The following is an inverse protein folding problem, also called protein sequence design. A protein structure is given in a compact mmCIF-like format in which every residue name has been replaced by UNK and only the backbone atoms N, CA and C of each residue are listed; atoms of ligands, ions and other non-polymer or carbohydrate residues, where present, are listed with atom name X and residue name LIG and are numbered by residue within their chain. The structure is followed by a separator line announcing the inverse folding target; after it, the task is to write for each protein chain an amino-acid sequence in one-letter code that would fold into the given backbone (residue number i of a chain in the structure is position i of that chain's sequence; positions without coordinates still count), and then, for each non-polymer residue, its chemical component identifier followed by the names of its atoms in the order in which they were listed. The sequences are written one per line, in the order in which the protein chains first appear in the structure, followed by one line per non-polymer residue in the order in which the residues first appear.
data_IF_217265533135
#
_entry.id   IF_217265533135
#
_cell.length_a   1.000
_cell.length_b   1.000
_cell.length_c   1.000
_cell.angle_alpha   90.00
_cell.angle_beta   90.00
_cell.angle_gamma   90.00
#
_symmetry.space_group_name_H-M   'P 1'
#
loop_
_entity.id
_entity.type
_entity.pdbx_description
1 polymer ?
#
# COMPACT_ATOMS: atom_id res chain seq x y z
N UNK A 1 -0.80 13.96 -5.90
CA UNK A 1 -2.13 13.11 -5.54
C UNK A 1 -2.24 11.79 -6.19
N UNK A 2 -2.41 10.84 -5.87
CA UNK A 2 -2.65 9.34 -6.71
C UNK A 2 -3.76 9.44 -6.56
N UNK A 3 -4.23 8.94 -7.96
CA UNK A 3 -5.57 8.28 -8.87
C UNK A 3 -6.17 7.66 -7.70
N UNK A 4 -7.66 7.64 -7.45
CA UNK A 4 -8.05 6.67 -6.85
C UNK A 4 -8.11 5.13 -7.93
N UNK A 5 -8.43 4.13 -7.22
CA UNK A 5 -8.47 3.26 -7.86
C UNK A 5 -9.40 3.27 -9.15
N UNK A 6 -8.95 3.33 -10.63
CA UNK A 6 -10.73 3.00 -11.27
C UNK A 6 -11.22 2.07 -11.34
N UNK A 7 -12.89 2.13 -11.63
CA UNK A 7 -13.71 0.50 -11.44
C UNK A 7 -13.25 -0.24 -11.82
N UNK A 8 -12.71 -0.84 -12.97
CA UNK A 8 -12.48 -2.17 -13.56
C UNK A 8 -11.40 -2.76 -12.76
N UNK A 9 -10.18 -2.31 -12.36
CA UNK A 9 -9.04 -2.65 -11.87
C UNK A 9 -9.56 -3.12 -10.34
N UNK A 10 -10.91 -2.34 -9.83
CA UNK A 10 -11.29 -2.61 -8.53
C UNK A 10 -12.26 -4.14 -8.38
N UNK A 11 -13.16 -4.02 -9.18
CA UNK A 11 -13.84 -4.84 -9.76
C UNK A 11 -12.92 -6.52 -9.91
N UNK A 12 -12.34 -6.04 -11.12
CA UNK A 12 -11.04 -7.35 -11.39
C UNK A 12 -10.46 -7.70 -10.07
N UNK A 13 -9.98 -7.23 -9.05
CA UNK A 13 -8.84 -7.65 -8.01
C UNK A 13 -10.32 -8.27 -7.03
N UNK A 14 -11.39 -7.42 -7.18
CA UNK A 14 -12.13 -8.43 -6.07
C UNK A 14 -12.26 -9.50 -6.17
N UNK A 15 -12.68 -9.68 -7.78
CA UNK A 15 -13.30 -11.31 -8.49
C UNK A 15 -11.95 -12.09 -8.14
N UNK A 16 -10.91 -11.61 -7.92
CA UNK A 16 -9.43 -12.46 -8.30
C UNK A 16 -9.25 -13.08 -6.83
N UNK A 17 -9.41 -11.79 -6.02
CA UNK A 17 -8.55 -11.76 -5.14
C UNK A 17 -9.47 -12.17 -3.62
N UNK A 18 -10.67 -12.07 -3.54
CA UNK A 18 -11.87 -11.33 -2.60
C UNK A 18 -12.95 -11.82 -2.70
N UNK A 19 -13.60 -13.44 -3.70
CA UNK A 19 -14.53 -13.82 -4.04
C UNK A 19 -15.83 -12.84 -4.55
N UNK A 20 -15.27 -11.77 -5.02
CA UNK A 20 -15.83 -11.08 -5.61
C UNK A 20 -17.02 -10.11 -4.35
N UNK A 21 -16.34 -9.90 -3.48
CA UNK A 21 -16.65 -9.30 -2.24
C UNK A 21 -15.52 -7.79 -2.15
N UNK A 22 -16.46 -6.83 -2.87
CA UNK A 22 -15.49 -5.49 -2.79
C UNK A 22 -15.18 -5.11 -1.47
N UNK A 23 -15.95 -4.84 -0.62
CA UNK A 23 -15.80 -4.71 0.56
C UNK A 23 -14.47 -4.65 1.36
N UNK A 24 -13.74 -5.87 0.85
CA UNK A 24 -12.37 -6.34 1.42
C UNK A 24 -11.77 -5.59 0.54
N UNK A 25 -11.86 -4.50 -0.30
CA UNK A 25 -10.55 -3.93 -0.93
C UNK A 25 -10.40 -2.99 0.06
N UNK A 26 -8.93 -2.93 0.36
CA UNK A 26 -8.24 -1.90 1.22
C UNK A 26 -7.15 -1.00 0.35
N UNK A 27 -7.30 -0.73 -1.19
CA UNK A 27 -6.37 -0.10 -2.00
C UNK A 27 -7.55 0.86 -2.23
N UNK A 28 -8.54 0.88 -2.33
CA UNK A 28 -8.89 1.81 -3.30
C UNK A 28 -8.39 3.41 -3.17
N UNK A 29 -8.53 3.75 -1.97
CA UNK A 29 -7.64 5.40 -1.68
C UNK A 29 -6.24 4.39 -1.63
N UNK A 30 -5.14 5.19 -1.97
CA UNK A 30 -3.35 4.83 -1.58
C UNK A 30 -2.47 5.71 -2.08
N UNK A 31 -1.61 6.14 -1.24
CA UNK A 31 -0.63 6.68 -1.46
C UNK A 31 0.91 6.41 -0.82
N UNK A 32 1.93 7.03 -1.92
CA UNK A 32 3.05 6.56 -1.73
C UNK A 32 3.58 8.12 -0.90
N UNK A 33 4.67 7.40 0.00
CA UNK A 33 5.48 8.83 0.72
C UNK A 33 7.27 8.10 0.11
N UNK A 34 7.85 8.80 -0.25
CA UNK A 34 9.19 7.82 -0.59
C UNK A 34 10.14 9.55 0.39
N UNK A 35 11.18 8.79 0.82
CA UNK A 35 12.32 9.30 1.50
C UNK A 35 13.84 8.79 1.01
N UNK A 36 14.70 9.83 1.52
CA UNK A 36 15.62 9.45 1.16
C UNK A 36 16.63 8.45 1.93
N UNK A 37 16.10 8.23 3.04
CA UNK A 37 17.32 7.23 3.74
C UNK A 37 16.24 6.61 4.53
N UNK A 38 16.47 5.65 6.22
CA UNK A 38 15.85 4.89 6.65
C UNK A 38 15.54 5.61 7.70
N UNK A 39 16.18 6.58 8.05
CA UNK A 39 16.34 7.34 9.47
C UNK A 39 15.11 8.35 9.40
N UNK A 40 14.69 8.68 8.49
CA UNK A 40 13.46 9.98 7.71
C UNK A 40 12.41 8.78 7.53
N UNK A 41 12.57 7.71 7.04
CA UNK A 41 11.47 6.66 6.75
C UNK A 41 10.82 6.16 7.93
N UNK A 42 11.74 6.32 9.38
CA UNK A 42 11.16 5.36 10.71
C UNK A 42 11.07 6.67 11.13
N UNK A 43 11.31 8.21 10.84
CA UNK A 43 10.64 9.27 11.35
C UNK A 43 9.33 9.15 11.14
N UNK A 44 9.14 9.29 10.09
CA UNK A 44 7.75 9.24 9.02
C UNK A 44 7.11 8.13 9.95
N UNK A 45 7.71 7.13 9.82
CA UNK A 45 6.87 5.64 10.72
C UNK A 45 5.70 5.93 11.93
N UNK A 46 7.06 6.59 12.53
CA UNK A 46 6.59 6.87 13.58
C UNK A 46 5.56 8.48 14.23
N UNK A 47 5.60 9.06 13.23
CA UNK A 47 4.23 10.54 13.17
C UNK A 47 3.31 9.85 12.76
N UNK A 48 3.48 8.86 11.83
CA UNK A 48 1.90 8.30 11.34
C UNK A 48 1.51 7.44 12.62
N UNK A 49 2.00 6.77 13.25
CA UNK A 49 1.59 6.35 14.52
C UNK A 49 1.40 6.85 15.75
N UNK A 50 1.61 8.47 15.59
CA UNK A 50 1.38 8.93 16.66
C UNK A 50 0.65 10.05 16.62
N UNK A 51 -0.21 9.98 15.27
CA UNK A 51 -0.93 10.98 14.77
C UNK A 51 -1.69 10.33 15.75
N UNK A 52 -3.24 11.24 16.30
CA UNK A 52 -4.28 10.97 16.96
C UNK A 52 -5.21 10.80 15.80
N UNK A 53 -5.58 11.21 14.47
CA UNK A 53 -6.78 11.20 13.85
C UNK A 53 -6.64 9.86 12.72
N UNK A 54 -5.27 9.17 13.32
CA UNK A 54 -4.59 7.85 12.43
C UNK A 54 -5.21 6.99 12.66
N UNK A 55 -5.71 5.50 12.59
CA UNK A 55 -5.63 4.17 13.10
C UNK A 55 -5.24 3.26 12.07
N UNK A 56 -3.75 2.89 12.55
CA UNK A 56 -2.74 1.41 11.81
C UNK A 56 -3.95 0.41 12.07
N UNK A 57 -4.79 -0.17 11.00
CA UNK A 57 -4.96 -1.79 11.18
C UNK A 57 -4.50 -2.52 10.29
N UNK A 58 -3.34 -2.34 10.06
CA UNK A 58 -2.17 -3.73 9.95
C UNK A 58 -0.70 -2.58 8.71
N UNK A 59 -0.08 -3.44 9.14
CA UNK A 59 1.41 -3.36 8.33
C UNK A 59 1.86 -4.78 7.50
N UNK A 60 2.40 -4.54 6.81
CA UNK A 60 3.58 -5.14 5.75
C UNK A 60 5.01 -4.78 6.06
N UNK A 61 5.50 -4.91 6.30
CA UNK A 61 7.33 -4.85 6.13
C UNK A 61 8.02 -5.61 5.46
N UNK A 62 8.42 -5.35 4.28
CA UNK A 62 9.12 -5.55 3.51
C UNK A 62 10.85 -5.10 3.04
N UNK A 63 10.69 -4.03 4.25
CA UNK A 63 12.19 -3.86 4.39
C UNK A 63 12.85 -4.91 5.17
N UNK A 64 12.22 -6.02 6.38
CA UNK A 64 12.61 -6.56 7.02
C UNK A 64 13.03 -7.38 6.73
N UNK A 65 15.09 -7.99 7.07
CA UNK A 65 15.43 -8.57 6.22
C UNK A 65 15.33 -10.58 5.87
N UNK A 66 14.28 -10.64 7.01
CA UNK A 66 13.85 -12.10 6.59
C UNK A 66 12.64 -12.04 5.75
N UNK A 67 12.37 -10.92 5.10
CA UNK A 67 11.25 -11.08 4.19
C UNK A 67 11.73 -11.51 2.83
N UNK A 68 10.96 -12.40 2.57
CA UNK A 68 11.31 -13.25 0.84
C UNK A 68 10.50 -12.27 -0.27
N UNK A 69 11.91 -11.32 -0.76
CA UNK A 69 11.48 -10.74 -1.97
C UNK A 69 10.67 -11.37 -3.34
N UNK A 70 10.91 -12.96 -2.95
CA UNK A 70 10.49 -13.66 -4.47
C UNK A 70 8.84 -13.20 -4.44
N UNK A 71 8.37 -13.60 -3.13
CA UNK A 71 6.45 -13.04 -2.85
C UNK A 71 6.28 -11.97 -3.31
N UNK A 72 7.52 -10.84 -3.28
CA UNK A 72 6.90 -9.06 -3.63
C UNK A 72 7.23 -9.00 -4.79
N UNK A 73 7.68 -10.00 -5.56
CA UNK A 73 8.23 -9.46 -7.02
C UNK A 73 9.44 -8.53 -7.04
N UNK A 74 10.36 -8.52 -5.54
CA UNK A 74 11.19 -7.28 -5.30
C UNK A 74 10.76 -6.46 -4.64
N UNK A 75 9.86 -6.35 -4.41
CA UNK A 75 9.38 -4.42 -3.90
C UNK A 75 10.07 -4.74 -2.72
N UNK A 76 10.18 -3.61 -1.81
CA UNK A 76 11.12 -3.29 -0.64
C UNK A 76 10.48 -1.68 -0.29
N UNK A 77 9.37 -2.06 0.52
CA UNK A 77 8.69 -0.65 1.09
C UNK A 77 7.97 -1.72 2.65
N UNK A 78 7.73 -0.44 2.99
CA UNK A 78 6.75 -0.85 4.72
C UNK A 78 4.94 0.20 4.10
N UNK A 79 4.15 -0.94 3.92
CA UNK A 79 3.03 -0.16 3.54
C UNK A 79 1.91 -0.70 4.79
N UNK A 80 1.29 0.25 5.01
CA UNK A 80 0.11 0.87 6.27
C UNK A 80 -1.14 0.87 5.33
N UNK A 81 -2.08 -0.32 6.35
CA UNK A 81 -3.40 -0.23 6.15
C UNK A 81 -3.65 0.90 7.60
N UNK A 82 -4.49 1.83 7.03
CA UNK A 82 -4.72 2.94 8.03
C UNK A 82 -6.22 3.77 7.78
N UNK A 83 -7.16 4.13 8.96
CA UNK A 83 -8.52 4.72 9.18
C UNK A 83 -8.22 6.33 9.27
N UNK A 84 -9.05 7.12 8.85
CA UNK A 84 -8.65 8.50 9.18
C UNK A 84 -9.82 9.00 9.85
N UNK A 85 -9.54 9.40 10.93
CA UNK A 85 -10.49 10.06 12.03
C UNK A 85 -10.43 11.57 12.06
N UNK A 86 -10.43 12.08 11.33
CA UNK A 86 -10.69 13.60 10.88
C UNK A 86 -12.07 14.29 10.82
N UNK A 87 -12.17 15.33 11.57
CA UNK A 87 -13.76 16.30 10.87
C UNK A 87 -14.13 16.60 9.42
N UNK A 88 -13.42 15.96 8.86
CA UNK A 88 -13.48 16.01 7.10
C UNK A 88 -13.83 14.74 6.87
N UNK A 89 -13.44 13.38 7.45
CA UNK A 89 -13.41 12.21 7.26
C UNK A 89 -15.16 12.13 8.11
N UNK A 90 -15.13 12.36 8.77
CA UNK A 90 -16.57 12.51 9.80
C UNK A 90 -17.49 12.77 8.82
N UNK A 91 -17.53 13.83 8.55
CA UNK A 91 -18.73 14.65 7.21
C UNK A 91 -18.74 13.57 6.16
N UNK A 92 -17.99 12.90 5.77
CA UNK A 92 -18.09 12.14 4.79
C UNK A 92 -18.74 10.90 4.64
N UNK A 93 -18.33 10.35 6.45
CA UNK A 93 -19.08 9.42 6.44
C UNK A 93 -18.07 8.07 5.98
N UNK A 94 -16.45 8.69 6.19
CA UNK A 94 -15.75 7.73 5.53
C UNK A 94 -14.14 7.23 6.84
N UNK A 95 -14.98 7.37 8.08
CA UNK A 95 -13.71 7.15 9.30
C UNK A 95 -13.60 5.68 9.23
N UNK A 96 -14.22 5.11 8.77
CA UNK A 96 -14.30 3.58 8.54
C UNK A 96 -13.38 2.78 7.23
N UNK A 97 -12.87 4.02 6.27
CA UNK A 97 -12.55 3.47 4.98
C UNK A 97 -11.03 3.46 5.56
N UNK A 98 -10.40 2.11 4.94
CA UNK A 98 -9.33 2.06 4.88
C UNK A 98 -8.44 2.47 3.85
N UNK A 99 -7.48 3.39 3.94
CA UNK A 99 -6.57 3.67 2.58
C UNK A 99 -5.20 2.65 2.98
N UNK A 100 -4.54 2.18 1.85
CA UNK A 100 -3.16 1.95 2.14
C UNK A 100 -2.21 2.90 1.70
N UNK A 101 -1.56 3.31 2.73
CA UNK A 101 -0.03 4.03 2.29
C UNK A 101 1.11 3.62 2.20
N UNK A 102 2.28 3.26 1.72
CA UNK A 102 3.63 2.84 1.14
C UNK A 102 4.29 3.76 1.76
N UNK A 103 5.37 3.14 2.47
CA UNK A 103 6.40 4.71 3.12
C UNK A 103 7.73 3.37 2.32
N UNK A 104 8.54 4.26 1.12
CA UNK A 104 9.57 3.48 0.57
C UNK A 104 10.57 4.55 0.58
N UNK A 105 12.01 4.09 0.48
CA UNK A 105 13.12 4.35 0.14
C UNK A 105 13.47 5.18 -1.45
N UNK A 106 13.54 5.97 -2.05
CA UNK A 106 13.87 6.72 -2.82
C UNK A 106 14.89 5.90 -4.11
N UNK A 107 16.40 5.46 -3.07
CA UNK A 107 17.10 4.21 -3.51
C UNK A 107 16.68 3.21 -4.29
N UNK A 108 15.37 2.59 -3.47
CA UNK A 108 15.00 1.36 -4.21
C UNK A 108 14.08 1.60 -4.71
N UNK A 109 13.24 2.97 -4.79
CA UNK A 109 11.79 2.80 -5.83
C UNK A 109 12.12 3.19 -7.43
N UNK A 110 13.26 4.27 -7.39
CA UNK A 110 14.64 3.81 -8.62
C UNK A 110 14.94 2.78 -9.32
N UNK A 111 14.85 1.90 -8.54
CA UNK A 111 15.21 0.13 -8.88
C UNK A 111 13.46 -0.47 -9.57
N UNK A 112 12.84 0.28 -9.09
CA UNK A 112 11.10 -0.29 -9.19
C UNK A 112 11.09 0.67 -11.02
N UNK A 113 11.49 -0.29 -11.87
CA UNK A 113 11.36 0.31 -13.14
C UNK A 113 10.44 -0.46 -13.83
N UNK A 114 9.40 0.54 -15.09
CA UNK A 114 8.33 0.32 -15.79
C UNK A 114 8.33 -0.85 -16.06
N UNK A 115 9.67 -2.03 -16.31
CA UNK A 115 9.80 -3.27 -16.66
C UNK A 115 9.92 -4.09 -15.65
N UNK A 116 9.42 -3.65 -14.08
CA UNK A 116 9.58 -3.91 -12.77
C UNK A 116 7.92 -4.53 -12.51
N UNK A 117 7.00 -3.42 -13.46
CA UNK A 117 5.83 -3.59 -13.17
C UNK A 117 5.16 -4.41 -14.27
N UNK A 118 5.95 -4.28 -15.14
CA UNK A 118 5.71 -5.54 -16.09
C UNK A 118 5.73 -6.73 -15.75
N UNK A 119 6.75 -7.46 -14.91
CA UNK A 119 7.54 -8.67 -14.24
C UNK A 119 6.76 -8.77 -13.19
N UNK A 120 5.76 -7.61 -12.40
CA UNK A 120 4.76 -8.03 -11.36
C UNK A 120 3.47 -8.50 -12.21
N UNK A 121 2.98 -8.04 -13.22
CA UNK A 121 1.92 -7.86 -13.48
C UNK A 121 2.24 -9.35 -14.18
N UNK A 122 3.05 -9.96 -15.01
CA UNK A 122 3.51 -11.52 -15.18
C UNK A 122 3.42 -12.49 -14.33
N UNK A 123 4.54 -12.33 -13.68
CA UNK A 123 4.58 -13.19 -12.04
C UNK A 123 2.98 -13.28 -11.48
N UNK A 124 2.43 -12.35 -11.33
CA UNK A 124 0.97 -12.18 -11.15
C UNK A 124 -0.40 -12.85 -11.51
N UNK A 125 -0.10 -12.60 -12.77
CA UNK A 125 -1.28 -13.30 -14.09
C UNK A 125 -0.66 -14.57 -14.03
N UNK A 126 0.58 -14.87 -14.23
CA UNK A 126 1.09 -16.54 -14.41
C UNK A 126 1.80 -17.05 -13.28
N UNK A 127 1.99 -16.66 -12.65
CA UNK A 127 2.97 -17.25 -11.00
C UNK A 127 1.99 -18.61 -10.58
N UNK A 128 2.34 -19.34 -11.50
CA UNK A 128 2.01 -21.14 -10.77
C UNK A 128 2.65 -21.62 -12.12
N UNK A 129 3.94 -22.55 -11.46
CA UNK A 129 4.35 -23.85 -11.90
C UNK A 129 3.37 -24.74 -10.88
#
# INVERSE_FOLDING_TARGET
WARPKGYRRALEKALRCYDADPSRLLDCCRQAVYYEDAEDLLAGLHAVARDPHVTVVGAKNRLHAGHDAGGSAGYRDVTLLLTLDTPEARRLGLTAHVCEMRLGLVALAQLETVESHGRYLAWRNFGRP
#
